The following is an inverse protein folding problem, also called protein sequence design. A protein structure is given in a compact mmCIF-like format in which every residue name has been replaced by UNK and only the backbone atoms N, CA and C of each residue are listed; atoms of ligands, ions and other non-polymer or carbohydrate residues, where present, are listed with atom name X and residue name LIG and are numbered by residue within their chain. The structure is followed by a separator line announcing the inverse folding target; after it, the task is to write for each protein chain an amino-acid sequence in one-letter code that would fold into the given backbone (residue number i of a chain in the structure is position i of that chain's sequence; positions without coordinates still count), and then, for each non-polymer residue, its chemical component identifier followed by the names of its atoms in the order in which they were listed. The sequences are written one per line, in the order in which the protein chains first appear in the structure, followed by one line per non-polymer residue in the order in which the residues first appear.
data_IF_244476459249
#
_entry.id   IF_244476459249
#
_cell.length_a   1.000
_cell.length_b   1.000
_cell.length_c   1.000
_cell.angle_alpha   90.00
_cell.angle_beta   90.00
_cell.angle_gamma   90.00
#
_symmetry.space_group_name_H-M   'P 1'
#
loop_
_entity.id
_entity.type
_entity.pdbx_description
1 polymer ?
#
# COMPACT_ATOMS: atom_id res chain seq x y z
N UNK A 1 2.61 20.27 -11.46
CA UNK A 1 3.36 20.77 -10.62
C UNK A 1 3.09 20.95 -8.93
N UNK A 2 1.52 20.63 -9.07
CA UNK A 2 0.64 20.71 -7.62
C UNK A 2 1.63 18.87 -7.28
N UNK A 3 1.69 17.96 -7.83
CA UNK A 3 2.16 16.64 -6.72
C UNK A 3 3.57 17.02 -6.70
N UNK A 4 4.07 17.52 -6.82
CA UNK A 4 5.73 17.65 -6.46
C UNK A 4 5.69 18.34 -5.28
N UNK A 5 4.73 19.72 -5.17
CA UNK A 5 4.54 20.61 -4.03
C UNK A 5 3.72 19.58 -2.50
N UNK A 6 2.55 18.56 -3.13
CA UNK A 6 2.19 18.02 -1.88
C UNK A 6 3.13 16.90 -1.29
N UNK A 7 3.87 16.32 -2.54
CA UNK A 7 5.08 15.30 -1.88
C UNK A 7 5.89 16.12 -1.33
N UNK A 8 6.44 17.25 -1.43
CA UNK A 8 7.90 17.82 -0.96
C UNK A 8 7.21 18.13 0.56
N UNK A 9 5.82 18.66 1.09
CA UNK A 9 5.46 19.02 1.91
C UNK A 9 5.19 17.56 2.66
N UNK A 10 4.36 16.47 2.42
CA UNK A 10 4.71 15.60 3.59
C UNK A 10 6.00 15.08 3.96
N UNK A 11 6.65 14.81 2.92
CA UNK A 11 8.40 14.47 3.14
C UNK A 11 8.74 15.59 4.53
N UNK A 12 8.59 16.91 4.40
CA UNK A 12 8.90 17.55 4.95
C UNK A 12 8.13 17.19 6.56
N UNK A 13 6.81 17.46 6.48
CA UNK A 13 6.37 16.94 7.67
C UNK A 13 6.88 15.88 8.56
N UNK A 14 7.45 14.60 7.64
CA UNK A 14 7.60 13.87 8.37
C UNK A 14 9.15 13.05 8.39
N UNK A 15 9.74 14.23 8.37
CA UNK A 15 11.13 14.56 8.55
C UNK A 15 11.67 15.41 10.23
N UNK A 16 10.44 16.68 10.40
CA UNK A 16 10.42 16.73 11.23
C UNK A 16 9.45 16.51 12.58
N UNK A 17 8.64 15.15 11.80
CA UNK A 17 8.20 14.57 13.08
C UNK A 17 9.18 13.36 13.81
N UNK A 18 9.74 13.11 12.52
CA UNK A 18 11.24 12.08 12.84
C UNK A 18 12.21 12.38 13.42
N UNK A 19 12.37 13.96 13.67
CA UNK A 19 13.80 14.77 14.41
C UNK A 19 13.07 14.69 15.90
N UNK A 20 11.64 15.22 16.34
CA UNK A 20 11.28 15.35 16.89
C UNK A 20 11.36 14.39 18.00
N UNK A 21 11.16 13.01 17.34
CA UNK A 21 10.73 11.78 17.95
C UNK A 21 12.20 11.38 18.18
N UNK A 22 13.12 11.87 17.64
CA UNK A 22 14.61 10.82 17.76
C UNK A 22 15.17 11.32 19.12
N UNK A 23 14.88 11.74 19.87
CA UNK A 23 15.47 11.54 21.20
C UNK A 23 14.67 11.24 22.25
N UNK A 24 13.90 9.92 21.82
CA UNK A 24 12.73 9.27 22.58
C UNK A 24 13.27 8.41 22.52
N UNK A 25 12.93 7.40 23.66
CA UNK A 25 13.34 5.84 24.06
C UNK A 25 12.39 5.10 23.21
N UNK A 26 12.76 3.68 22.73
CA UNK A 26 11.99 2.92 22.33
C UNK A 26 10.47 2.95 23.00
N UNK A 27 10.63 2.87 24.67
CA UNK A 27 9.55 2.91 25.20
C UNK A 27 8.96 4.07 25.41
N UNK A 28 9.28 5.05 25.09
CA UNK A 28 8.20 6.14 25.59
C UNK A 28 7.39 6.49 23.99
N UNK A 29 8.18 5.73 23.08
CA UNK A 29 7.70 5.43 21.25
C UNK A 29 6.85 4.91 21.30
N UNK A 30 6.76 3.57 22.11
CA UNK A 30 5.73 2.77 21.84
C UNK A 30 4.71 3.42 23.40
N UNK A 31 4.63 4.11 24.13
CA UNK A 31 3.72 4.46 24.69
C UNK A 31 3.20 5.50 24.07
N UNK A 32 3.80 6.54 23.23
CA UNK A 32 3.35 6.99 22.34
C UNK A 32 2.16 6.61 21.18
N UNK A 33 2.88 5.99 21.16
CA UNK A 33 1.89 4.89 19.70
C UNK A 33 0.73 4.82 20.78
N UNK A 34 0.73 3.97 21.41
CA UNK A 34 -0.27 3.34 22.22
C UNK A 34 -1.28 4.57 22.69
N UNK A 35 -0.66 5.92 23.17
CA UNK A 35 -1.68 6.89 23.50
C UNK A 35 -2.42 7.58 22.62
N UNK A 36 -1.94 7.07 20.50
CA UNK A 36 -2.36 7.18 19.78
C UNK A 36 -3.31 6.80 18.84
N UNK A 37 -3.22 5.22 19.65
CA UNK A 37 -4.02 4.56 18.83
C UNK A 37 -5.66 4.69 19.17
N UNK A 38 -6.23 5.11 18.23
CA UNK A 38 -7.78 5.31 18.31
C UNK A 38 -8.50 4.39 17.62
N UNK A 39 -9.74 3.76 18.13
CA UNK A 39 -10.56 2.81 16.77
C UNK A 39 -10.72 3.73 16.00
N UNK A 40 -10.89 5.11 15.52
CA UNK A 40 -11.74 5.85 14.58
C UNK A 40 -10.62 6.27 13.86
N UNK A 41 -9.25 5.34 13.02
CA UNK A 41 -8.72 5.44 12.21
C UNK A 41 -9.10 6.22 10.60
N UNK A 42 -8.59 7.15 10.18
CA UNK A 42 -9.41 7.18 9.06
C UNK A 42 -8.94 6.57 7.45
N UNK A 43 -9.65 6.15 6.91
CA UNK A 43 -9.82 4.85 5.78
C UNK A 43 -8.21 4.77 5.12
N UNK A 44 -7.56 5.99 4.65
CA UNK A 44 -6.15 6.28 4.56
C UNK A 44 -5.05 5.62 5.42
N UNK A 45 -6.01 6.17 6.59
CA UNK A 45 -4.57 5.40 8.18
C UNK A 45 -4.43 3.74 7.97
N UNK A 46 -5.79 3.21 7.72
CA UNK A 46 -5.54 1.80 7.79
C UNK A 46 -4.53 0.89 6.32
N UNK A 47 -5.05 1.80 5.25
CA UNK A 47 -4.43 1.82 3.98
C UNK A 47 -2.78 1.41 4.03
N UNK A 48 -2.42 2.89 4.66
CA UNK A 48 -0.93 3.18 5.08
C UNK A 48 -0.15 2.27 6.39
N UNK A 49 -0.72 1.85 7.17
CA UNK A 49 -0.42 1.21 7.75
C UNK A 49 -0.17 -0.10 7.74
N UNK A 50 -0.88 -0.93 7.13
CA UNK A 50 -1.17 -2.09 6.63
C UNK A 50 -0.19 -2.26 5.31
N UNK A 51 -0.04 -1.32 4.28
CA UNK A 51 1.00 -1.13 3.50
C UNK A 51 2.66 -1.75 4.65
N UNK A 52 2.99 -0.31 5.31
CA UNK A 52 4.00 -0.05 5.88
C UNK A 52 4.48 -1.81 6.88
N UNK A 53 3.37 -2.11 7.39
CA UNK A 53 3.05 -3.66 8.03
C UNK A 53 3.73 -4.44 7.27
N UNK A 54 3.38 -4.55 5.96
CA UNK A 54 4.04 -5.64 4.75
C UNK A 54 5.25 -5.19 4.66
N UNK A 55 5.66 -3.59 4.19
CA UNK A 55 7.08 -3.51 3.82
C UNK A 55 7.99 -3.70 5.24
N UNK A 56 7.49 -3.99 5.71
CA UNK A 56 8.55 -4.86 7.41
C UNK A 56 8.15 -6.17 7.33
N UNK A 57 7.20 -6.92 7.55
CA UNK A 57 7.09 -8.63 7.56
C UNK A 57 7.50 -9.01 6.27
N UNK A 58 7.08 -8.92 5.00
CA UNK A 58 7.89 -9.79 3.66
C UNK A 58 9.23 -9.89 3.64
N UNK A 59 9.92 -8.85 3.78
CA UNK A 59 11.44 -8.90 3.76
C UNK A 59 12.17 -9.99 4.89
N UNK A 60 11.60 -9.61 5.97
CA UNK A 60 11.82 -10.36 7.13
C UNK A 60 11.23 -12.16 7.20
N UNK A 61 10.54 -12.65 6.19
CA UNK A 61 9.25 -14.45 5.88
C UNK A 61 8.70 -14.09 6.98
N UNK A 62 8.09 -13.31 7.46
CA UNK A 62 6.98 -12.94 8.61
C UNK A 62 5.94 -13.32 8.45
N UNK A 63 5.45 -14.81 8.07
CA UNK A 63 4.07 -14.33 7.44
C UNK A 63 2.93 -13.65 8.75
N UNK A 64 1.80 -13.47 7.96
CA UNK A 64 0.80 -12.80 8.27
C UNK A 64 -0.23 -12.26 7.58
N UNK A 65 -1.59 -12.86 7.82
CA UNK A 65 -2.25 -13.02 6.91
C UNK A 65 -3.31 -12.30 7.00
N UNK A 66 -3.59 -10.99 6.04
CA UNK A 66 -4.36 -10.09 6.22
C UNK A 66 -6.03 -10.71 6.24
N UNK A 67 -6.46 -10.12 7.18
CA UNK A 67 -8.15 -10.17 7.10
C UNK A 67 -9.03 -9.73 5.16
N UNK A 68 -9.58 -11.20 5.17
CA UNK A 68 -10.30 -10.65 3.91
C UNK A 68 -11.20 -9.65 3.61
N UNK A 69 -11.75 -8.99 4.60
CA UNK A 69 -12.71 -8.23 4.75
C UNK A 69 -11.51 -6.75 4.39
N UNK A 70 -10.37 -7.05 5.18
CA UNK A 70 -9.34 -5.49 5.38
C UNK A 70 -9.04 -5.74 3.91
N UNK A 71 -8.97 -7.13 3.52
CA UNK A 71 -7.80 -6.89 2.11
C UNK A 71 -8.92 -6.36 1.08
N UNK A 72 -9.62 -6.67 0.72
CA UNK A 72 -11.33 -5.78 0.17
C UNK A 72 -11.39 -4.43 0.08
N UNK A 73 -11.63 -4.15 1.93
CA UNK A 73 -11.83 -2.40 1.86
C UNK A 73 -10.10 -1.55 1.38
N UNK A 74 -9.04 -2.15 1.62
CA UNK A 74 -7.99 -1.40 1.44
C UNK A 74 -7.92 -1.69 -0.06
N UNK A 75 -7.90 -2.19 -0.98
CA UNK A 75 -7.88 -2.56 -2.75
C UNK A 75 -8.77 -1.52 -2.77
N UNK A 76 -10.26 -1.62 -2.44
CA UNK A 76 -10.77 -0.48 -2.90
C UNK A 76 -10.20 1.14 -2.92
N UNK A 77 -9.60 1.02 -1.01
CA UNK A 77 -9.67 2.91 -0.99
C UNK A 77 -7.96 3.35 -2.04
N UNK A 78 -7.27 2.04 -2.42
CA UNK A 78 -5.97 2.51 -3.12
C UNK A 78 -6.12 2.77 -4.30
N UNK A 79 -7.72 2.40 -5.05
CA UNK A 79 -7.81 2.57 -6.46
C UNK A 79 -8.79 3.67 -6.55
N UNK A 80 -9.43 4.29 -5.67
CA UNK A 80 -10.22 5.76 -5.81
C UNK A 80 -9.82 6.92 -5.43
N UNK A 81 -8.19 6.69 -5.23
CA UNK A 81 -8.00 8.48 -5.59
C UNK A 81 -7.07 8.53 -6.47
N UNK A 82 -7.10 9.47 -6.92
CA UNK A 82 -5.99 9.76 -8.04
C UNK A 82 -4.73 10.28 -7.64
N UNK A 83 -4.41 10.56 -6.46
CA UNK A 83 -3.73 10.62 -5.49
C UNK A 83 -2.24 9.29 -5.04
N UNK A 84 -3.20 8.13 -5.02
CA UNK A 84 -2.72 7.22 -4.66
C UNK A 84 -2.20 6.67 -6.23
N UNK A 85 -0.84 5.97 -5.98
CA UNK A 85 -0.23 4.89 -7.11
C UNK A 85 -1.32 4.33 -7.34
N UNK A 86 -1.81 3.35 -6.81
CA UNK A 86 -3.07 2.70 -7.70
C UNK A 86 -3.87 3.05 -8.41
N UNK A 87 -4.20 4.33 -8.44
CA UNK A 87 -5.45 4.87 -9.40
C UNK A 87 -4.68 4.66 -10.84
N UNK A 88 -3.21 5.25 -10.94
CA UNK A 88 -1.86 5.14 -12.16
C UNK A 88 -1.40 3.73 -12.48
N UNK A 89 -1.92 2.81 -11.68
CA UNK A 89 -0.82 1.48 -12.19
C UNK A 89 -1.62 0.35 -12.27
N UNK A 90 -3.14 0.75 -11.92
CA UNK A 90 -4.27 -0.31 -12.27
C UNK A 90 -5.04 0.17 -13.48
N UNK A 91 -4.90 1.25 -14.30
CA UNK A 91 -5.61 1.76 -15.36
C UNK A 91 -5.42 0.75 -16.78
N UNK A 92 -6.37 0.25 -17.25
CA UNK A 92 -6.12 -0.35 -18.40
C UNK A 92 -5.80 -1.59 -18.22
N UNK A 93 -6.16 -2.16 -16.77
CA UNK A 93 -5.50 -4.09 -16.61
C UNK A 93 -7.21 -4.10 -15.58
N UNK A 94 -7.24 -5.30 -15.61
CA UNK A 94 -7.75 -5.80 -14.40
C UNK A 94 -7.20 -6.96 -13.46
N UNK A 95 -7.79 -6.21 -13.02
CA UNK A 95 -6.87 -7.16 -11.23
C UNK A 95 -8.21 -7.89 -10.83
N UNK A 96 -7.72 -9.34 -10.55
CA UNK A 96 -8.16 -10.84 -10.14
C UNK A 96 -8.03 -11.67 -9.37
N UNK A 97 -7.44 -11.42 -7.96
CA UNK A 97 -6.73 -11.98 -6.81
C UNK A 97 -7.35 -13.34 -6.56
N UNK A 98 -6.22 -14.18 -6.67
CA UNK A 98 -6.78 -15.82 -6.65
C UNK A 98 -7.20 -16.24 -4.95
N UNK A 99 -7.45 -15.57 -4.10
CA UNK A 99 -7.57 -15.62 -2.37
C UNK A 99 -8.60 -14.89 -2.37
N UNK A 100 -9.29 -13.80 -3.18
CA UNK A 100 -10.32 -13.03 -2.74
C UNK A 100 -11.23 -12.88 -3.45
N UNK A 101 -12.86 -13.17 -3.55
CA UNK A 101 -13.65 -12.73 -4.46
C UNK A 101 -13.84 -11.43 -4.19
N UNK A 102 -12.86 -10.62 -5.31
CA UNK A 102 -12.64 -9.00 -5.79
C UNK A 102 -12.24 -9.07 -6.89
N UNK A 103 -12.65 -8.17 -7.76
CA UNK A 103 -12.15 -7.98 -9.13
C UNK A 103 -12.07 -6.02 -9.35
N UNK A 104 -11.09 -5.40 -10.04
CA UNK A 104 -10.87 -4.36 -10.58
C UNK A 104 -10.79 -3.89 -11.36
N UNK A 105 -11.43 -3.02 -12.30
CA UNK A 105 -10.80 -2.74 -13.82
C UNK A 105 -11.21 -3.25 -14.69
N UNK A 106 -10.78 -3.36 -16.21
CA UNK A 106 -11.19 -3.81 -17.51
C UNK A 106 -9.89 -3.48 -18.40
N UNK A 107 -9.57 -4.77 -19.02
CA UNK A 107 -8.34 -4.78 -19.91
C UNK A 107 -7.69 -6.27 -19.36
N UNK A 108 -6.17 -6.26 -19.82
CA UNK A 108 -5.10 -7.72 -19.40
C UNK A 108 -5.52 -7.93 -18.25
N UNK A 109 -5.64 -9.29 -18.01
CA UNK A 109 -5.97 -9.52 -16.74
C UNK A 109 -4.50 -9.65 -15.69
N UNK A 110 -4.64 -9.33 -14.53
CA UNK A 110 -3.66 -9.53 -13.46
C UNK A 110 -4.21 -10.40 -12.26
N UNK A 111 -3.39 -11.67 -11.92
CA UNK A 111 -3.71 -12.40 -11.39
C UNK A 111 -3.18 -12.99 -10.14
N UNK A 112 -3.04 -13.33 -9.02
CA UNK A 112 -2.08 -13.44 -8.27
C UNK A 112 -2.30 -13.33 -6.80
N UNK A 113 -2.09 -13.56 -5.55
CA UNK A 113 -2.43 -13.15 -4.01
C UNK A 113 -3.01 -11.96 -3.93
N UNK A 114 -3.98 -11.82 -3.18
CA UNK A 114 -4.50 -10.12 -3.01
C UNK A 114 -3.80 -9.35 -1.96
N UNK A 115 -2.76 -9.77 -1.19
CA UNK A 115 -2.00 -9.05 -0.73
C UNK A 115 -0.95 -8.90 -1.74
N UNK A 116 -0.20 -9.60 -2.42
CA UNK A 116 0.42 -9.07 -3.67
C UNK A 116 -0.28 -7.56 -4.79
N UNK A 117 -1.07 -8.06 -4.78
CA UNK A 117 -2.33 -7.24 -5.74
C UNK A 117 -1.81 -6.03 -4.90
N UNK A 118 -2.33 -5.98 -3.87
CA UNK A 118 -2.15 -4.61 -2.85
C UNK A 118 -0.84 -3.93 -3.13
N UNK A 119 0.14 -4.55 -3.15
CA UNK A 119 1.49 -4.68 -2.58
C UNK A 119 1.84 -3.76 -3.88
N UNK A 120 1.78 -4.41 -4.98
CA UNK A 120 1.98 -4.12 -6.56
C UNK A 120 1.53 -2.55 -6.61
N UNK A 121 -0.14 -2.52 -6.59
CA UNK A 121 -0.62 -1.28 -6.43
C UNK A 121 -0.23 -0.37 -5.67
N UNK A 122 0.24 -0.26 -4.85
CA UNK A 122 1.03 0.66 -3.97
C UNK A 122 2.39 0.52 -4.39
N UNK A 123 2.73 0.59 -5.53
CA UNK A 123 4.20 0.77 -6.35
C UNK A 123 5.49 0.01 -5.41
N UNK A 124 5.00 -1.18 -4.96
CA UNK A 124 6.49 -2.41 -4.45
C UNK A 124 6.68 -3.16 -5.55
N UNK A 125 7.76 -2.76 -6.16
CA UNK A 125 7.83 -3.79 -7.25
C UNK A 125 8.18 -5.24 -7.42
N UNK A 126 8.87 -5.71 -6.20
CA UNK A 126 9.08 -7.14 -5.82
C UNK A 126 7.55 -8.36 -5.76
N UNK A 127 6.99 -7.01 -5.43
CA UNK A 127 5.45 -7.81 -5.50
C UNK A 127 4.98 -8.56 -6.85
N UNK A 128 4.75 -7.58 -8.12
CA UNK A 128 5.12 -7.33 -9.40
C UNK A 128 5.57 -9.27 -9.72
N UNK A 129 6.56 -9.71 -8.82
CA UNK A 129 6.91 -10.79 -9.68
C UNK A 129 5.50 -12.21 -9.00
N UNK A 130 4.99 -12.12 -7.85
CA UNK A 130 3.78 -12.90 -7.24
C UNK A 130 2.74 -12.90 -8.25
N UNK A 131 2.66 -12.14 -8.90
CA UNK A 131 1.64 -11.75 -10.20
C UNK A 131 1.66 -12.43 -11.71
N UNK A 132 1.13 -13.01 -11.99
CA UNK A 132 0.41 -13.67 -13.56
C UNK A 132 -0.59 -13.12 -14.21
N UNK A 133 -0.70 -13.19 -15.51
CA UNK A 133 -1.47 -12.77 -16.34
C UNK A 133 -0.91 -11.97 -17.59
N UNK A 134 -1.63 -11.59 -18.88
CA UNK A 134 -1.22 -10.50 -19.75
C UNK A 134 -1.31 -9.55 -19.30
N UNK A 135 -1.67 -9.06 -17.78
CA UNK A 135 -1.81 -7.34 -17.44
C UNK A 135 -0.37 -7.14 -16.79
N UNK A 136 0.61 -7.95 -16.19
CA UNK A 136 1.42 -8.16 -15.63
C UNK A 136 2.68 -7.62 -15.93
N UNK A 137 3.14 -7.61 -17.23
CA UNK A 137 3.83 -7.01 -18.04
C UNK A 137 3.63 -5.39 -18.16
N UNK A 138 2.46 -4.58 -18.04
CA UNK A 138 1.83 -3.67 -18.37
C UNK A 138 2.34 -2.96 -16.59
N UNK A 139 1.84 -3.63 -15.79
CA UNK A 139 2.13 -2.83 -14.26
C UNK A 139 3.49 -2.98 -14.00
N UNK A 140 4.13 -3.99 -14.52
CA UNK A 140 6.17 -4.11 -14.23
C UNK A 140 5.91 -2.71 -14.89
N UNK A 141 5.77 -2.42 -16.15
CA UNK A 141 6.64 -1.04 -16.87
C UNK A 141 6.10 -0.13 -16.44
N UNK A 142 5.26 0.24 -15.57
CA UNK A 142 4.72 1.09 -14.78
C UNK A 142 4.99 1.50 -13.77
N UNK A 143 5.95 0.67 -12.91
CA UNK A 143 6.66 0.76 -12.08
C UNK A 143 8.46 0.55 -12.16
N UNK A 144 8.37 0.61 -13.67
CA UNK A 144 9.67 0.88 -13.94
C UNK A 144 10.63 2.67 -14.30
N UNK A 145 9.23 3.18 -14.40
CA UNK A 145 9.42 4.51 -14.28
C UNK A 145 9.28 6.03 -12.80
#
# INVERSE_FOLDING_TARGET
MLHRAIRGRIIHINQVNVDELASLSTEQLLDRLRAHLRPQGAPAGLLDVTIHHQDIRRPLGMPHQIPAERLHRILDDSLRSPELPGWHLARGVRLTPTDLDWSHGSGPEITGPAEAVLMAVAGRRSAVEELAGPGQPVLASRLAR
#
